data_IF_893000170103
#
_entry.id   IF_893000170103
#
_cell.length_a   1.000
_cell.length_b   1.000
_cell.length_c   1.000
_cell.angle_alpha   90.00
_cell.angle_beta   90.00
_cell.angle_gamma   90.00
#
_symmetry.space_group_name_H-M   'P 1'
#
loop_
_entity.id
_entity.type
_entity.pdbx_description
1 polymer ?
#
# COMPACT_ATOMS: atom_id res chain seq x y z
N UNK A 1 -10.24 -17.57 22.14
CA UNK A 1 -10.28 -16.33 21.07
C UNK A 1 -10.25 -15.29 22.08
N UNK A 2 -9.08 -14.13 21.91
CA UNK A 2 -9.35 -12.95 22.63
C UNK A 2 -9.93 -12.13 21.75
N UNK A 3 -10.57 -11.47 22.27
CA UNK A 3 -11.75 -10.51 21.66
C UNK A 3 -10.88 -9.06 21.77
N UNK A 4 -10.67 -8.73 20.96
CA UNK A 4 -10.22 -7.40 21.25
C UNK A 4 -11.39 -6.03 20.63
N UNK A 5 -11.52 -5.06 21.20
CA UNK A 5 -12.53 -4.13 20.52
C UNK A 5 -12.37 -3.50 19.32
N UNK A 6 -11.50 -3.93 18.32
CA UNK A 6 -10.98 -3.90 16.76
C UNK A 6 -11.04 -5.07 16.24
N UNK A 7 -10.93 -6.28 16.88
CA UNK A 7 -10.99 -6.92 15.82
C UNK A 7 -11.25 -8.51 16.79
N UNK A 8 -11.38 -9.92 16.34
CA UNK A 8 -11.90 -11.15 16.72
C UNK A 8 -10.74 -12.19 16.39
N UNK A 9 -10.51 -13.38 16.98
CA UNK A 9 -9.74 -14.55 16.45
C UNK A 9 -10.57 -15.21 15.45
N UNK A 10 -9.95 -15.33 14.54
CA UNK A 10 -10.42 -16.51 13.46
C UNK A 10 -10.25 -17.95 14.57
N UNK A 11 -11.00 -19.29 14.28
CA UNK A 11 -10.95 -20.30 14.57
C UNK A 11 -9.79 -20.94 14.27
N UNK A 12 -8.99 -21.88 15.16
CA UNK A 12 -8.03 -22.98 14.53
C UNK A 12 -7.86 -24.29 13.39
N UNK A 13 -9.00 -24.04 13.27
CA UNK A 13 -9.23 -24.82 11.92
C UNK A 13 -9.55 -24.14 10.84
N UNK A 14 -10.09 -22.75 10.98
CA UNK A 14 -9.58 -21.43 10.02
C UNK A 14 -7.93 -21.31 9.81
N UNK A 15 -7.64 -20.82 11.05
CA UNK A 15 -5.72 -21.03 10.76
C UNK A 15 -5.05 -22.12 10.37
N UNK A 16 -5.53 -23.02 10.64
CA UNK A 16 -4.52 -24.42 10.61
C UNK A 16 -4.57 -24.22 9.13
N UNK A 17 -6.10 -24.31 8.18
CA UNK A 17 -6.76 -24.05 6.55
C UNK A 17 -5.80 -23.44 5.96
N UNK A 18 -5.97 -22.06 6.45
CA UNK A 18 -5.18 -20.75 5.70
C UNK A 18 -3.68 -21.16 5.87
N UNK A 19 -2.68 -21.75 6.55
CA UNK A 19 -1.63 -21.59 6.77
C UNK A 19 -1.31 -23.01 5.66
N UNK A 20 -2.05 -24.45 5.42
CA UNK A 20 -2.17 -25.48 4.57
C UNK A 20 -2.41 -24.68 2.90
N UNK A 21 -3.64 -23.73 2.95
CA UNK A 21 -3.68 -23.42 1.52
C UNK A 21 -2.48 -22.57 1.28
N UNK A 22 -2.14 -21.68 2.15
CA UNK A 22 -1.20 -20.94 1.59
C UNK A 22 0.32 -21.68 1.07
N UNK A 23 0.79 -22.33 1.65
CA UNK A 23 1.92 -23.06 1.42
C UNK A 23 1.46 -23.83 0.04
N UNK A 24 0.09 -24.61 -0.14
CA UNK A 24 -0.05 -24.89 -1.96
C UNK A 24 -0.05 -24.14 -2.88
N UNK A 25 -0.47 -22.58 -2.32
CA UNK A 25 -0.54 -21.18 -2.90
C UNK A 25 0.97 -21.09 -3.62
N UNK A 26 1.69 -20.75 -2.51
CA UNK A 26 3.17 -20.30 -2.98
C UNK A 26 3.90 -21.06 -3.76
N UNK A 27 3.92 -22.71 -3.60
CA UNK A 27 4.57 -24.07 -3.94
C UNK A 27 4.01 -23.70 -5.43
N UNK A 28 2.77 -23.52 -5.92
CA UNK A 28 1.72 -23.65 -7.08
C UNK A 28 2.35 -22.26 -8.10
N UNK A 29 2.50 -21.09 -7.71
CA UNK A 29 3.07 -19.88 -7.97
C UNK A 29 4.30 -20.42 -8.78
N UNK A 30 5.38 -20.83 -7.71
CA UNK A 30 6.95 -21.30 -8.55
C UNK A 30 6.51 -22.39 -9.18
N UNK A 31 5.61 -23.58 -9.28
CA UNK A 31 5.36 -24.32 -10.51
C UNK A 31 4.82 -23.74 -11.62
N UNK A 32 4.15 -22.53 -11.54
CA UNK A 32 3.69 -21.57 -12.75
C UNK A 32 5.12 -21.24 -13.35
N UNK A 33 5.85 -20.66 -12.64
CA UNK A 33 6.86 -19.83 -13.38
C UNK A 33 7.41 -20.55 -13.85
N UNK A 34 7.78 -21.62 -13.22
CA UNK A 34 8.92 -22.62 -13.96
C UNK A 34 8.33 -23.20 -14.99
N UNK A 35 6.86 -23.55 -14.88
CA UNK A 35 6.46 -23.99 -16.42
C UNK A 35 6.45 -22.90 -17.45
N UNK A 36 6.40 -21.93 -17.16
CA UNK A 36 6.32 -20.29 -18.07
C UNK A 36 7.59 -20.46 -18.68
N UNK A 37 9.05 -20.84 -17.69
CA UNK A 37 10.34 -21.03 -18.18
C UNK A 37 10.55 -21.94 -19.26
N UNK A 38 9.55 -23.04 -19.60
CA UNK A 38 9.61 -24.05 -19.73
C UNK A 38 8.85 -23.71 -21.74
N UNK A 39 7.93 -22.87 -21.78
CA UNK A 39 6.81 -22.48 -22.34
C UNK A 39 7.81 -22.89 -23.83
N UNK A 40 6.64 -23.13 -25.10
CA UNK A 40 7.03 -23.50 -26.65
C UNK A 40 7.50 -24.71 -26.61
N UNK A 41 8.83 -25.03 -27.75
CA UNK A 41 9.08 -26.38 -28.35
C UNK A 41 10.71 -26.17 -28.35
N UNK A 42 11.05 -27.28 -28.07
CA UNK A 42 12.66 -27.42 -28.63
C UNK A 42 12.77 -28.60 -29.63
N UNK A 43 12.81 -28.70 -30.25
CA UNK A 43 13.40 -29.93 -31.66
C UNK A 43 14.46 -29.94 -32.71
N UNK A 44 14.87 -31.27 -32.74
CA UNK A 44 16.14 -30.93 -34.35
C UNK A 44 15.57 -30.87 -35.54
N UNK A 45 15.75 -30.19 -36.19
CA UNK A 45 15.48 -29.72 -37.65
C UNK A 45 16.84 -30.19 -38.34
N UNK A 46 16.35 -30.58 -39.59
CA UNK A 46 17.85 -31.37 -40.87
C UNK A 46 17.62 -30.26 -41.57
N UNK A 47 18.84 -29.78 -42.29
CA UNK A 47 19.30 -28.98 -43.19
C UNK A 47 20.58 -29.46 -43.96
N UNK A 48 20.56 -29.17 -45.27
CA UNK A 48 22.25 -30.00 -45.61
C UNK A 48 22.79 -31.16 -45.29
N UNK A 49 21.50 -31.65 -45.27
CA UNK A 49 22.76 -32.96 -44.75
C UNK A 49 22.98 -33.53 -42.85
N UNK A 50 23.38 -31.83 -41.92
CA UNK A 50 22.81 -31.88 -41.18
C UNK A 50 21.95 -31.62 -39.78
N UNK A 51 22.12 -31.86 -38.51
CA UNK A 51 20.85 -31.97 -37.57
C UNK A 51 20.88 -30.47 -36.89
N UNK A 52 20.12 -29.62 -37.34
CA UNK A 52 20.39 -28.33 -35.91
C UNK A 52 19.19 -28.65 -34.87
N UNK A 53 19.66 -28.10 -33.60
CA UNK A 53 19.02 -27.74 -32.81
C UNK A 53 18.06 -25.93 -32.55
N UNK A 54 17.02 -26.37 -32.63
CA UNK A 54 16.41 -25.07 -32.70
C UNK A 54 15.40 -24.93 -31.30
N UNK A 55 14.82 -23.77 -30.41
CA UNK A 55 14.57 -23.32 -28.91
C UNK A 55 13.11 -22.62 -30.25
N UNK A 56 12.18 -22.63 -29.75
CA UNK A 56 10.62 -21.94 -30.91
C UNK A 56 9.96 -21.46 -29.32
N UNK A 57 9.71 -19.78 -28.85
CA UNK A 57 9.45 -19.49 -27.71
C UNK A 57 7.90 -19.49 -27.95
N UNK A 58 7.63 -18.73 -28.81
CA UNK A 58 5.93 -18.60 -29.45
C UNK A 58 6.12 -18.68 -31.43
N UNK A 59 5.23 -18.64 -31.76
CA UNK A 59 4.85 -18.98 -33.20
C UNK A 59 6.04 -18.21 -33.82
N UNK A 60 6.70 -18.20 -34.68
CA UNK A 60 7.76 -17.02 -35.22
C UNK A 60 8.78 -16.79 -34.58
N UNK A 61 8.98 -16.91 -33.53
CA UNK A 61 9.99 -16.51 -32.50
C UNK A 61 10.54 -18.21 -32.39
N UNK A 62 11.95 -18.01 -33.15
CA UNK A 62 12.94 -19.37 -33.59
C UNK A 62 14.07 -18.75 -33.10
N UNK A 63 14.79 -19.32 -32.08
CA UNK A 63 16.26 -19.14 -31.99
C UNK A 63 17.27 -20.11 -32.42
N UNK A 64 18.19 -20.56 -32.98
CA UNK A 64 18.92 -21.47 -33.37
C UNK A 64 20.08 -21.54 -32.03
N UNK A 65 20.21 -23.09 -31.74
CA UNK A 65 21.12 -23.15 -30.43
C UNK A 65 22.30 -23.58 -31.05
N UNK A 66 22.38 -24.61 -31.74
CA UNK A 66 23.73 -25.00 -32.50
C UNK A 66 23.18 -26.59 -33.44
N UNK A 67 24.64 -27.21 -34.03
CA UNK A 67 24.34 -28.12 -34.90
C UNK A 67 24.54 -29.19 -33.86
N UNK A 68 24.03 -30.46 -34.32
CA UNK A 68 24.20 -31.75 -33.13
C UNK A 68 25.58 -31.83 -33.16
N UNK A 69 25.63 -32.06 -31.28
CA UNK A 69 26.67 -32.25 -30.73
C UNK A 69 26.57 -32.85 -29.75
N UNK A 70 27.17 -33.38 -28.61
CA UNK A 70 27.31 -34.09 -27.22
C UNK A 70 26.66 -32.75 -26.29
N UNK A 71 26.87 -31.53 -26.95
CA UNK A 71 26.33 -30.68 -25.93
C UNK A 71 24.99 -30.08 -26.15
N UNK A 72 24.62 -29.92 -27.74
CA UNK A 72 23.15 -29.83 -28.22
C UNK A 72 22.26 -31.07 -27.67
N UNK A 73 23.18 -32.05 -27.93
CA UNK A 73 22.36 -33.30 -27.78
C UNK A 73 21.59 -33.29 -25.78
N UNK A 74 22.33 -32.81 -24.94
CA UNK A 74 22.22 -32.74 -23.22
C UNK A 74 21.33 -30.93 -23.16
N UNK A 75 21.43 -30.32 -23.73
CA UNK A 75 20.50 -29.19 -23.85
C UNK A 75 19.03 -29.54 -24.36
N UNK A 76 19.10 -30.44 -25.24
CA UNK A 76 17.32 -30.83 -25.67
C UNK A 76 17.34 -31.52 -24.77
N UNK A 77 17.91 -32.33 -24.23
CA UNK A 77 17.47 -33.79 -23.16
C UNK A 77 16.96 -32.85 -21.97
N UNK A 78 17.70 -32.09 -21.25
CA UNK A 78 17.64 -31.14 -19.52
C UNK A 78 16.43 -30.44 -19.93
N UNK A 79 16.12 -30.05 -21.60
CA UNK A 79 15.11 -29.26 -21.53
C UNK A 79 13.64 -29.69 -21.86
N UNK A 80 13.62 -31.14 -22.31
CA UNK A 80 12.41 -32.01 -22.57
C UNK A 80 12.27 -32.59 -20.72
N UNK A 81 13.17 -33.23 -20.45
CA UNK A 81 13.22 -33.27 -19.60
C UNK A 81 11.89 -32.46 -18.07
N UNK A 82 13.03 -31.43 -18.10
CA UNK A 82 12.43 -30.34 -17.32
C UNK A 82 11.86 -29.73 -17.50
N UNK A 83 10.91 -29.69 -18.89
CA UNK A 83 9.43 -29.20 -19.27
C UNK A 83 8.41 -30.64 -18.77
N UNK A 84 8.80 -31.83 -18.96
CA UNK A 84 7.88 -32.82 -18.43
C UNK A 84 7.90 -32.97 -16.84
N UNK A 85 8.67 -32.51 -16.16
CA UNK A 85 8.94 -32.24 -14.71
C UNK A 85 7.95 -31.17 -14.40
N UNK A 86 8.02 -29.91 -15.03
CA UNK A 86 7.99 -28.64 -14.46
C UNK A 86 5.95 -29.06 -14.91
N UNK A 87 5.53 -29.03 -15.65
CA UNK A 87 4.40 -29.42 -16.88
C UNK A 87 3.32 -30.88 -15.57
N UNK A 88 4.34 -31.53 -15.16
CA UNK A 88 3.27 -32.65 -14.47
C UNK A 88 3.69 -31.99 -12.91
N UNK A 89 4.46 -30.82 -12.12
CA UNK A 89 4.30 -30.47 -10.69
C UNK A 89 3.20 -29.16 -10.91
N UNK A 90 3.16 -28.88 -11.65
CA UNK A 90 2.28 -27.79 -12.12
C UNK A 90 0.63 -28.37 -11.91
N UNK A 91 0.55 -29.49 -12.85
CA UNK A 91 -0.66 -30.54 -12.52
C UNK A 91 -0.98 -30.84 -11.32
N UNK A 92 0.21 -31.38 -10.93
CA UNK A 92 -0.51 -31.77 -9.21
C UNK A 92 -1.12 -30.85 -8.39
N UNK A 93 -0.14 -29.69 -8.57
CA UNK A 93 -0.44 -28.26 -7.50
C UNK A 93 -1.70 -27.65 -7.82
N UNK A 94 -2.23 -27.84 -9.29
CA UNK A 94 -3.26 -27.33 -9.45
C UNK A 94 -4.52 -27.90 -8.94
N UNK A 95 -4.10 -29.46 -8.96
CA UNK A 95 -5.61 -30.17 -8.06
C UNK A 95 -5.15 -30.48 -6.75
N UNK A 96 -4.16 -29.93 -5.82
CA UNK A 96 -4.07 -29.54 -5.06
C UNK A 96 -4.78 -28.12 -4.15
N UNK A 97 -4.31 -27.24 -5.44
CA UNK A 97 -5.12 -25.96 -4.68
C UNK A 97 -6.53 -25.82 -4.90
N UNK A 98 -6.87 -26.67 -6.22
CA UNK A 98 -8.90 -26.87 -5.98
C UNK A 98 -8.96 -27.08 -4.62
N UNK A 99 -8.47 -28.43 -4.30
CA UNK A 99 -8.99 -29.03 -3.07
C UNK A 99 -9.00 -27.74 -2.15
N UNK A 100 -7.86 -27.28 -1.93
CA UNK A 100 -7.83 -26.32 -1.14
C UNK A 100 -8.03 -25.24 -0.94
N UNK A 101 -8.93 -24.39 -1.71
CA UNK A 101 -9.72 -23.38 -2.20
C UNK A 101 -11.35 -24.23 -2.03
N UNK A 102 -11.71 -25.47 -2.32
CA UNK A 102 -12.68 -26.17 -1.48
C UNK A 102 -13.32 -26.09 -0.26
N UNK A 103 -12.08 -26.23 0.12
CA UNK A 103 -11.79 -26.36 2.28
C UNK A 103 -11.91 -25.28 2.68
N UNK A 104 -10.95 -24.01 2.03
CA UNK A 104 -10.96 -22.61 2.72
C UNK A 104 -12.64 -21.87 2.43
N UNK A 105 -13.09 -22.53 1.22
CA UNK A 105 -15.00 -22.31 1.17
C UNK A 105 -15.84 -22.59 2.33
N UNK A 106 -15.27 -23.87 2.21
CA UNK A 106 -16.05 -24.66 3.21
C UNK A 106 -16.04 -24.62 4.96
N UNK A 107 -14.66 -23.91 5.23
CA UNK A 107 -14.43 -23.40 6.36
C UNK A 107 -14.43 -21.51 6.70
N UNK A 108 -14.84 -21.22 5.69
CA UNK A 108 -15.41 -19.63 5.77
C UNK A 108 -13.80 -19.08 6.06
N UNK A 109 -12.39 -19.54 5.63
CA UNK A 109 -11.26 -19.77 5.77
C UNK A 109 -11.06 -17.25 5.82
N UNK A 110 -11.63 -17.14 4.43
CA UNK A 110 -11.29 -15.82 3.79
C UNK A 110 -12.33 -15.39 3.99
N UNK A 111 -12.66 -13.75 3.76
CA UNK A 111 -14.11 -12.99 3.27
C UNK A 111 -13.92 -11.78 2.50
N UNK A 112 -12.80 -12.20 2.30
CA UNK A 112 -12.55 -10.96 0.76
C UNK A 112 -13.42 -11.38 -0.13
N UNK A 113 -13.87 -9.98 -0.79
CA UNK A 113 -15.07 -10.47 -2.41
C UNK A 113 -14.06 -10.78 -3.09
N UNK A 114 -15.22 -11.58 -3.62
CA UNK A 114 -14.08 -12.54 -4.85
C UNK A 114 -13.66 -11.86 -6.40
N UNK A 115 -14.61 -10.86 -6.52
CA UNK A 115 -13.76 -9.48 -6.99
C UNK A 115 -13.01 -9.33 -7.41
N UNK A 116 -12.41 -8.89 -6.11
CA UNK A 116 -11.04 -8.37 -5.29
C UNK A 116 -10.16 -9.61 -5.67
N UNK A 117 -10.17 -10.94 -5.36
CA UNK A 117 -9.29 -12.12 -5.89
C UNK A 117 -9.27 -11.91 -7.20
N UNK A 118 -10.14 -12.11 -8.48
CA UNK A 118 -10.41 -12.19 -9.53
C UNK A 118 -9.65 -11.16 -10.11
N UNK A 119 -9.36 -10.02 -10.29
CA UNK A 119 -8.87 -8.92 -10.58
C UNK A 119 -7.70 -8.42 -10.32
N UNK A 120 -7.28 -9.41 -9.13
CA UNK A 120 -5.73 -9.07 -8.53
C UNK A 120 -5.25 -10.54 -9.23
N UNK A 121 -5.38 -11.49 -9.40
CA UNK A 121 -5.42 -12.82 -10.52
C UNK A 121 -5.08 -12.26 -12.46
N UNK A 122 -6.29 -11.60 -12.47
CA UNK A 122 -5.82 -11.05 -13.97
C UNK A 122 -4.69 -10.18 -14.15
N UNK A 123 -4.72 -9.42 -12.99
CA UNK A 123 -3.23 -8.14 -12.70
C UNK A 123 -2.27 -9.02 -12.56
N UNK A 124 -2.25 -9.81 -12.20
CA UNK A 124 -0.72 -10.80 -11.69
C UNK A 124 -0.50 -11.70 -12.71
N UNK A 125 -1.76 -12.03 -13.98
CA UNK A 125 -1.54 -13.03 -15.01
C UNK A 125 -0.40 -11.90 -16.39
N UNK A 126 -1.17 -10.70 -15.95
CA UNK A 126 -0.82 -9.74 -17.05
C UNK A 126 0.68 -9.39 -16.40
N UNK A 127 1.21 -9.39 -15.54
CA UNK A 127 2.37 -9.02 -15.20
C UNK A 127 2.51 -7.83 -14.30
N UNK A 128 1.49 -7.36 -14.03
CA UNK A 128 1.09 -5.88 -13.40
C UNK A 128 1.40 -5.67 -11.93
N UNK A 129 1.43 -7.34 -10.95
CA UNK A 129 1.04 -6.79 -9.64
C UNK A 129 2.29 -6.35 -8.89
N UNK A 130 3.63 -6.29 -9.22
CA UNK A 130 5.03 -5.59 -8.67
C UNK A 130 4.74 -3.63 -9.15
N UNK A 131 3.56 -3.57 -10.09
CA UNK A 131 3.51 -1.86 -10.22
C UNK A 131 2.21 -1.24 -9.94
N UNK A 132 1.21 -2.51 -9.32
CA UNK A 132 0.05 -1.65 -8.29
C UNK A 132 0.23 -2.20 -7.15
N UNK A 133 -0.07 -1.30 -6.25
CA UNK A 133 -0.62 -1.44 -5.01
C UNK A 133 -2.37 -1.53 -4.53
N UNK A 134 -2.90 -2.26 -3.97
CA UNK A 134 -4.02 -2.36 -3.21
C UNK A 134 -4.18 -1.14 -2.28
N UNK A 135 -4.51 -0.27 -2.12
CA UNK A 135 -5.08 0.42 -0.73
C UNK A 135 -6.36 0.75 -0.23
N UNK A 136 -6.49 1.90 0.27
CA UNK A 136 -7.79 2.08 0.88
C UNK A 136 -8.44 0.89 1.83
N UNK A 137 -9.85 0.75 1.93
CA UNK A 137 -10.19 -0.40 2.75
C UNK A 137 -10.25 -1.85 2.59
N UNK A 138 -9.61 -2.03 0.72
CA UNK A 138 -9.28 -3.65 0.54
C UNK A 138 -7.96 -4.06 1.50
N UNK A 139 -6.69 -3.15 1.57
CA UNK A 139 -5.76 -2.93 2.26
C UNK A 139 -6.20 -4.18 3.46
N UNK A 140 -6.94 -4.04 4.44
CA UNK A 140 -7.55 -4.09 5.60
C UNK A 140 -7.36 -6.31 5.55
N UNK A 141 -7.71 -6.58 4.65
CA UNK A 141 -8.26 -7.95 4.20
C UNK A 141 -6.76 -8.51 3.89
N UNK A 142 -5.97 -8.03 4.05
CA UNK A 142 -4.56 -8.46 4.24
C UNK A 142 -4.04 -8.58 5.39
N UNK A 143 -3.95 -7.25 6.20
CA UNK A 143 -4.17 -7.70 6.98
C UNK A 143 -4.56 -8.04 8.09
N UNK A 144 -5.93 -8.44 7.96
CA UNK A 144 -6.60 -9.69 8.67
C UNK A 144 -5.76 -10.62 8.82
N UNK A 145 -5.60 -11.34 7.46
CA UNK A 145 -5.04 -12.61 6.87
C UNK A 145 -4.26 -12.76 7.70
N UNK A 146 -2.97 -11.88 7.34
CA UNK A 146 -1.44 -11.97 8.03
C UNK A 146 -1.91 -11.98 9.73
N UNK A 147 -2.76 -11.84 10.11
CA UNK A 147 -2.49 -11.48 11.67
C UNK A 147 -3.68 -13.07 12.30
N UNK A 148 -4.20 -13.53 11.25
CA UNK A 148 -5.29 -14.72 12.05
C UNK A 148 -6.64 -13.96 12.35
N UNK A 149 -7.24 -12.69 12.01
CA UNK A 149 -7.87 -12.25 12.67
C UNK A 149 -9.24 -11.26 11.99
N UNK A 150 -10.00 -10.95 12.39
CA UNK A 150 -11.49 -10.17 11.27
C UNK A 150 -11.75 -9.06 12.53
N UNK A 151 -11.27 -8.01 11.63
CA UNK A 151 -11.71 -6.97 12.28
C UNK A 151 -13.58 -6.70 12.11
N UNK A 152 -13.56 -5.79 13.84
CA UNK A 152 -15.45 -5.42 13.94
C UNK A 152 -15.75 -4.38 13.10
N UNK A 153 -17.17 -4.52 13.05
CA UNK A 153 -17.83 -3.90 11.95
C UNK A 153 -17.63 -4.31 10.88
N UNK A 154 -18.59 -2.89 10.23
CA UNK A 154 -18.21 -2.98 8.50
C UNK A 154 -16.86 -2.07 7.96
N UNK A 155 -16.07 -2.21 8.57
CA UNK A 155 -14.52 -1.23 8.28
C UNK A 155 -14.06 -1.52 7.38
N UNK A 156 -14.50 -3.26 6.98
CA UNK A 156 -13.92 -3.61 5.79
C UNK A 156 -15.28 -3.50 4.37
N UNK A 157 -16.37 -2.74 4.66
CA UNK A 157 -17.17 -3.24 3.87
C UNK A 157 -17.41 -2.24 2.53
N UNK A 158 -16.66 -2.60 1.54
CA UNK A 158 -16.87 -1.64 0.35
C UNK A 158 -17.31 -2.28 -0.72
N UNK A 159 -17.87 -1.35 -1.61
CA UNK A 159 -18.13 -1.54 -3.47
C UNK A 159 -16.54 -0.71 -4.44
N UNK A 160 -15.74 -0.19 -3.82
CA UNK A 160 -14.41 -0.05 -4.57
C UNK A 160 -12.95 -0.59 -4.31
N UNK A 161 -12.36 -0.25 -5.41
CA UNK A 161 -10.91 -0.71 -5.37
C UNK A 161 -10.13 0.16 -5.39
N UNK A 162 -9.12 0.65 -4.53
CA UNK A 162 -8.24 2.25 -4.81
C UNK A 162 -6.65 1.10 -5.72
N UNK A 163 -6.05 1.26 -6.70
CA UNK A 163 -5.38 0.76 -7.14
C UNK A 163 -4.05 1.75 -7.31
N UNK A 164 -3.22 1.98 -6.46
CA UNK A 164 -2.02 3.08 -6.57
C UNK A 164 -0.96 2.30 -7.55
N UNK A 165 -0.68 3.29 -8.37
CA UNK A 165 0.63 2.82 -9.44
C UNK A 165 1.68 3.24 -8.99
N UNK A 166 2.57 2.78 -8.96
CA UNK A 166 3.90 3.39 -8.85
C UNK A 166 4.94 3.47 -10.23
N UNK A 167 3.95 4.70 -10.74
CA UNK A 167 4.74 5.38 -11.97
C UNK A 167 6.06 5.43 -11.87
N UNK A 168 6.96 5.73 -10.95
CA UNK A 168 8.68 5.24 -10.74
C UNK A 168 9.43 4.50 -11.29
N UNK A 169 8.55 3.07 -11.56
CA UNK A 169 8.87 1.89 -12.13
C UNK A 169 8.44 1.77 -13.85
N UNK A 170 9.41 1.50 -14.37
CA UNK A 170 9.40 1.49 -15.69
C UNK A 170 8.84 -0.83 -15.60
N UNK A 171 7.07 -0.36 -16.90
CA UNK A 171 6.32 -1.57 -17.02
C UNK A 171 7.44 -1.77 -18.34
N UNK A 172 8.39 -3.28 -17.60
CA UNK A 172 8.88 -3.96 -18.72
C UNK A 172 8.41 -5.32 -18.79
N UNK A 173 7.27 -5.09 -20.10
CA UNK A 173 6.71 -6.57 -19.89
C UNK A 173 7.13 -7.52 -20.30
N UNK A 174 6.96 -8.63 -20.19
CA UNK A 174 7.61 -9.69 -21.08
C UNK A 174 6.63 -10.53 -21.70
N UNK A 175 7.56 -10.44 -22.96
CA UNK A 175 6.89 -10.56 -24.65
C UNK A 175 5.70 -11.06 -24.65
N UNK A 176 5.17 -12.41 -24.13
CA UNK A 176 3.97 -12.90 -24.58
C UNK A 176 2.85 -13.22 -23.46
N UNK A 177 3.31 -12.32 -22.49
CA UNK A 177 2.18 -11.97 -21.00
C UNK A 177 1.56 -11.18 -21.45
N UNK A 178 2.17 -10.04 -21.81
CA UNK A 178 1.90 -8.54 -21.98
C UNK A 178 1.07 -8.00 -23.29
N UNK A 179 0.82 -9.55 -23.93
CA UNK A 179 0.12 -8.95 -25.63
C UNK A 179 -1.36 -8.72 -25.29
N UNK A 180 -2.26 -9.06 -24.81
CA UNK A 180 -3.43 -8.46 -23.87
C UNK A 180 -3.60 -6.95 -23.36
N UNK A 181 -2.34 -6.82 -22.63
CA UNK A 181 -1.98 -5.70 -21.80
C UNK A 181 -1.97 -5.00 -22.97
N UNK A 182 -0.85 -4.72 -23.74
CA UNK A 182 -0.43 -4.24 -24.82
C UNK A 182 -1.25 -4.01 -26.00
N UNK A 183 -2.28 -4.79 -26.18
CA UNK A 183 -3.36 -4.44 -27.02
C UNK A 183 -5.01 -3.50 -26.42
N UNK A 184 -4.94 -3.61 -25.16
CA UNK A 184 -6.30 -3.02 -24.47
C UNK A 184 -5.67 -2.64 -23.11
N UNK A 185 -5.08 -2.51 -22.85
CA UNK A 185 -4.28 -1.60 -21.34
C UNK A 185 -4.96 -2.42 -20.33
N UNK A 186 -4.56 -1.68 -19.09
CA UNK A 186 -5.42 -2.23 -18.13
C UNK A 186 -6.90 -2.74 -17.65
N UNK A 187 -8.24 -1.55 -18.21
CA UNK A 187 -9.49 -1.75 -18.88
C UNK A 187 -8.80 -3.04 -19.36
N UNK A 188 -8.80 -3.53 -20.31
CA UNK A 188 -8.90 -5.16 -21.14
C UNK A 188 -8.66 -5.99 -19.73
N UNK A 189 -7.69 -5.76 -19.07
CA UNK A 189 -7.43 -6.73 -18.26
C UNK A 189 -8.41 -7.34 -16.93
N UNK A 190 -8.77 -5.77 -16.73
CA UNK A 190 -10.07 -6.25 -15.91
C UNK A 190 -11.53 -6.51 -16.65
N UNK A 191 -11.50 -6.50 -17.99
CA UNK A 191 -12.37 -6.86 -18.83
C UNK A 191 -12.17 -8.87 -18.89
N UNK A 192 -11.26 -8.94 -18.71
CA UNK A 192 -10.84 -10.43 -18.87
C UNK A 192 -11.65 -11.10 -17.57
N UNK A 193 -11.70 -10.52 -16.34
CA UNK A 193 -12.72 -11.36 -15.13
C UNK A 193 -14.13 -10.95 -15.73
N UNK A 194 -13.94 -9.64 -15.41
CA UNK A 194 -15.90 -9.04 -16.00
C UNK A 194 -15.89 -8.28 -17.31
N UNK A 195 -16.33 -8.50 -18.25
CA UNK A 195 -16.72 -7.66 -19.55
C UNK A 195 -17.48 -6.35 -19.38
N UNK A 196 -18.11 -6.41 -18.65
CA UNK A 196 -19.30 -5.53 -18.48
C UNK A 196 -18.26 -4.05 -17.84
N UNK A 197 -17.10 -4.19 -17.37
CA UNK A 197 -16.34 -3.05 -17.00
C UNK A 197 -16.29 -1.52 -18.19
N UNK A 198 -16.98 -0.36 -17.32
CA UNK A 198 -16.88 0.61 -18.37
C UNK A 198 -15.73 1.88 -18.17
N UNK A 199 -15.22 2.59 -18.77
CA UNK A 199 -14.30 3.61 -18.06
C UNK A 199 -15.53 5.00 -17.85
N UNK A 200 -15.44 5.56 -17.02
CA UNK A 200 -16.26 6.81 -16.74
C UNK A 200 -15.20 8.02 -18.02
N UNK A 201 -15.94 9.16 -17.77
CA UNK A 201 -15.85 9.82 -19.20
C UNK A 201 -14.60 10.70 -18.99
N UNK A 202 -13.65 10.79 -17.76
CA UNK A 202 -11.99 11.06 -17.34
C UNK A 202 -11.49 9.87 -17.34
N UNK A 203 -12.08 8.57 -17.73
CA UNK A 203 -10.85 7.60 -17.60
C UNK A 203 -10.29 7.15 -16.76
N UNK A 204 -10.50 8.01 -14.85
CA UNK A 204 -9.97 7.22 -13.61
C UNK A 204 -10.27 6.33 -13.01
N UNK A 205 -11.87 6.03 -13.24
CA UNK A 205 -12.27 4.91 -12.63
C UNK A 205 -12.74 4.22 -13.61
N UNK A 206 -13.02 2.71 -13.79
CA UNK A 206 -13.81 1.48 -14.27
C UNK A 206 -15.20 1.46 -13.27
N UNK A 207 -16.35 0.89 -13.90
CA UNK A 207 -17.03 0.25 -13.29
C UNK A 207 -18.19 -0.84 -14.01
N UNK A 208 -18.43 -1.59 -13.11
CA UNK A 208 -19.21 -2.74 -14.12
C UNK A 208 -20.28 -2.79 -13.58
N UNK A 209 -21.54 -3.71 -13.91
CA UNK A 209 -22.75 -3.26 -14.51
C UNK A 209 -23.34 -3.88 -12.56
N UNK A 210 -22.77 -4.78 -11.83
CA UNK A 210 -22.56 -4.52 -10.42
C UNK A 210 -23.00 -3.23 -9.41
N UNK A 211 -21.83 -2.51 -10.52
CA UNK A 211 -21.76 -0.85 -9.68
C UNK A 211 -20.61 -1.44 -8.35
N UNK A 212 -19.86 -1.82 -8.40
CA UNK A 212 -18.52 -2.04 -8.26
C UNK A 212 -17.01 -1.43 -9.27
N UNK A 213 -16.75 -0.45 -8.33
CA UNK A 213 -15.65 0.19 -8.66
C UNK A 213 -14.15 -0.05 -8.75
N UNK A 214 -13.56 0.58 -9.55
CA UNK A 214 -11.91 0.82 -9.73
C UNK A 214 -11.57 1.80 -9.98
N UNK A 215 -10.45 2.60 -9.13
CA UNK A 215 -9.89 3.95 -9.26
C UNK A 215 -8.47 3.70 -9.57
N UNK A 216 -7.94 4.08 -10.58
CA UNK A 216 -6.49 3.88 -10.74
C UNK A 216 -5.98 6.00 -10.29
N UNK A 217 -4.82 5.72 -9.46
CA UNK A 217 -4.65 6.46 -9.05
C UNK A 217 -2.77 6.19 -8.70
N UNK A 218 -2.55 7.69 -8.79
CA UNK A 218 -0.62 7.54 -8.85
C UNK A 218 -0.28 8.89 -8.12
N UNK A 219 0.88 9.24 -8.02
CA UNK A 219 1.44 10.07 -7.20
C UNK A 219 1.44 11.34 -7.86
N UNK A 220 1.44 12.49 -7.41
CA UNK A 220 1.17 14.02 -7.83
C UNK A 220 2.89 14.65 -7.35
N UNK A 221 3.65 14.63 -8.09
CA UNK A 221 5.12 15.45 -7.80
C UNK A 221 5.18 16.70 -7.40
N UNK A 222 5.82 16.92 -6.49
CA UNK A 222 6.18 18.29 -5.62
C UNK A 222 5.65 19.20 -7.04
N UNK A 223 6.77 19.19 -7.82
CA UNK A 223 6.58 20.45 -8.69
C UNK A 223 6.09 20.15 -9.97
N UNK A 224 4.77 20.99 -10.30
CA UNK A 224 4.44 21.17 -11.55
C UNK A 224 5.24 20.88 -12.56
N UNK A 225 6.61 21.38 -12.86
CA UNK A 225 7.18 21.88 -13.89
C UNK A 225 8.18 21.23 -14.33
N UNK A 226 8.42 19.78 -13.16
CA UNK A 226 9.10 18.75 -13.83
C UNK A 226 8.09 17.67 -14.02
N UNK A 227 6.81 17.24 -13.92
CA UNK A 227 6.27 16.46 -14.14
C UNK A 227 6.31 15.34 -15.36
N UNK A 228 7.71 14.63 -15.56
CA UNK A 228 8.15 13.90 -16.60
C UNK A 228 7.32 12.64 -16.31
N UNK A 229 6.51 12.14 -15.71
CA UNK A 229 5.59 10.78 -15.50
C UNK A 229 4.59 10.82 -16.63
N UNK A 230 4.53 9.71 -16.93
CA UNK A 230 2.83 9.56 -17.88
C UNK A 230 2.02 9.18 -16.77
N UNK A 231 0.78 9.46 -17.97
CA UNK A 231 -0.77 9.47 -16.81
C UNK A 231 -1.06 8.04 -17.22
N UNK A 232 -0.74 7.56 -18.31
CA UNK A 232 -1.26 6.21 -18.68
C UNK A 232 -0.47 5.08 -18.53
N UNK A 233 -0.70 3.74 -18.06
CA UNK A 233 0.11 3.10 -18.01
C UNK A 233 1.12 2.46 -19.51
N UNK A 234 0.41 2.40 -20.50
CA UNK A 234 0.86 2.30 -21.84
C UNK A 234 0.30 3.95 -22.59
N UNK A 235 1.47 3.95 -23.53
CA UNK A 235 1.58 5.22 -24.26
C UNK A 235 0.35 5.12 -25.54
N UNK A 236 0.00 6.04 -25.88
CA UNK A 236 -1.11 6.03 -27.26
C UNK A 236 -2.18 5.02 -27.11
N UNK A 237 -2.55 4.70 -25.89
CA UNK A 237 -3.98 3.81 -25.54
C UNK A 237 -4.94 5.21 -25.59
N UNK A 238 -5.35 5.72 -26.50
CA UNK A 238 -6.68 6.89 -25.64
C UNK A 238 -7.72 6.51 -24.63
N UNK A 239 -7.91 4.69 -25.18
CA UNK A 239 -9.19 4.48 -24.40
C UNK A 239 -8.66 3.36 -23.35
N UNK A 240 -7.79 3.49 -22.81
CA UNK A 240 -7.10 2.73 -21.32
C UNK A 240 -7.35 4.00 -20.12
N UNK A 241 -6.99 3.55 -19.08
CA UNK A 241 -7.36 4.59 -17.45
C UNK A 241 -6.19 5.81 -17.88
N UNK A 242 -6.83 6.94 -17.69
CA UNK A 242 -5.72 8.10 -17.02
C UNK A 242 -5.89 8.38 -15.44
N UNK A 243 -4.46 7.91 -15.47
CA UNK A 243 -4.71 7.73 -13.62
C UNK A 243 -4.53 9.11 -12.51
N UNK A 244 -5.46 9.34 -11.67
CA UNK A 244 -5.66 10.18 -10.57
C UNK A 244 -4.73 10.78 -10.04
N UNK A 245 -4.20 12.22 -10.30
CA UNK A 245 -2.80 12.51 -9.72
C UNK A 245 -2.94 12.57 -8.09
N UNK A 246 -2.96 11.87 -7.29
CA UNK A 246 -3.24 12.81 -5.41
C UNK A 246 -1.96 12.98 -4.49
N UNK A 247 -1.88 13.63 -4.47
CA UNK A 247 -0.96 14.72 -3.40
C UNK A 247 -0.30 13.46 -2.47
N UNK A 248 0.44 13.27 -1.94
CA UNK A 248 1.27 12.57 -0.82
C UNK A 248 1.42 10.98 -1.16
N UNK A 249 0.73 10.60 -1.88
CA UNK A 249 1.14 8.52 -2.31
C UNK A 249 2.69 8.29 -2.57
N UNK A 250 3.20 9.41 -2.71
CA UNK A 250 4.94 9.22 -2.37
C UNK A 250 5.14 8.79 -0.82
N UNK A 251 4.24 9.19 -0.68
CA UNK A 251 4.59 8.72 1.01
C UNK A 251 4.32 6.78 1.46
N UNK A 252 3.12 6.37 0.20
CA UNK A 252 3.16 5.15 0.97
C UNK A 252 3.61 4.37 -0.33
N UNK A 253 4.04 5.08 -1.23
CA UNK A 253 5.21 4.46 -2.37
C UNK A 253 6.53 4.50 -1.85
N UNK A 254 6.95 4.49 -1.45
CA UNK A 254 8.21 5.04 -0.31
C UNK A 254 8.08 4.31 0.64
N UNK A 255 6.83 3.62 1.59
CA UNK A 255 6.84 2.62 2.44
C UNK A 255 7.05 1.34 2.16
N UNK A 256 7.63 0.23 2.93
CA UNK A 256 8.29 -1.41 2.75
C UNK A 256 6.32 -1.65 2.29
N UNK A 257 6.67 -2.77 1.09
CA UNK A 257 5.30 -3.31 0.49
C UNK A 257 4.74 -4.26 1.61
N UNK A 258 3.50 -4.86 1.61
CA UNK A 258 2.89 -5.34 2.57
C UNK A 258 2.65 -6.84 1.40
N UNK A 259 3.02 -7.77 1.53
CA UNK A 259 2.40 -9.19 0.78
C UNK A 259 2.01 -10.14 1.22
N UNK A 260 0.94 -10.42 1.16
CA UNK A 260 0.07 -11.06 1.31
C UNK A 260 -0.66 -12.03 0.72
N UNK A 261 -0.98 -13.26 0.65
CA UNK A 261 -2.12 -14.26 0.05
C UNK A 261 -3.28 -14.04 0.73
N UNK A 262 -4.44 -13.98 0.46
CA UNK A 262 -5.63 -13.56 0.99
C UNK A 262 -6.51 -14.27 -0.02
N UNK A 263 -7.29 -14.58 0.81
CA UNK A 263 -8.85 -15.69 0.82
C UNK A 263 -10.00 -15.37 0.69
N UNK A 264 -10.45 -15.47 -0.80
CA UNK A 264 -11.67 -14.57 -1.12
C UNK A 264 -13.09 -15.86 -0.35
N UNK A 265 -14.31 -14.96 -0.55
CA UNK A 265 -15.82 -15.65 0.51
C UNK A 265 -15.58 -17.40 -0.76
N UNK A 266 -15.24 -17.35 -1.87
CA UNK A 266 -15.57 -18.60 -2.63
C UNK A 266 -14.47 -19.46 -1.93
N UNK A 267 -13.17 -19.16 -0.64
CA UNK A 267 -12.19 -19.88 -0.90
C UNK A 267 -11.16 -20.02 -1.86
N UNK A 268 -11.47 -19.11 -2.77
CA UNK A 268 -10.28 -18.71 -3.88
C UNK A 268 -9.33 -17.85 -3.26
N UNK A 269 -7.83 -18.02 -3.73
CA UNK A 269 -6.63 -16.77 -3.54
C UNK A 269 -6.10 -16.49 -4.29
N UNK A 270 -5.80 -14.97 -4.11
CA UNK A 270 -4.70 -14.26 -4.83
C UNK A 270 -3.58 -13.31 -3.59
N UNK A 271 -2.39 -13.07 -4.32
CA UNK A 271 -1.55 -12.78 -3.39
C UNK A 271 -1.80 -10.88 -3.97
N UNK A 272 -2.30 -9.83 -2.51
CA UNK A 272 -2.45 -8.94 -2.58
C UNK A 272 -1.11 -7.88 -2.05
N UNK A 273 -0.72 -7.15 -3.05
CA UNK A 273 0.06 -6.10 -2.65
C UNK A 273 -0.38 -4.83 -2.01
N UNK A 274 0.01 -4.98 -1.43
CA UNK A 274 -0.52 -3.14 -0.61
C UNK A 274 0.49 -3.02 0.44
N UNK A 275 -0.02 -1.82 0.86
CA UNK A 275 1.05 -0.67 1.95
C UNK A 275 1.35 -1.13 3.07
N UNK A 276 2.20 -0.83 3.75
CA UNK A 276 2.88 -1.00 5.55
C UNK A 276 1.78 -1.00 5.95
N UNK A 277 1.19 -2.08 7.26
CA UNK A 277 -0.04 -1.09 7.64
C UNK A 277 0.38 0.12 8.44
N UNK A 278 1.69 0.27 9.18
CA UNK A 278 1.45 1.80 9.83
C UNK A 278 1.55 2.70 9.23
N UNK A 279 2.06 2.60 7.83
CA UNK A 279 1.88 3.74 6.64
C UNK A 279 0.32 4.04 6.84
N UNK A 280 -0.44 2.92 6.55
CA UNK A 280 -1.98 3.06 6.00
C UNK A 280 -2.19 3.36 7.93
N UNK A 281 -2.11 3.29 8.82
CA UNK A 281 -2.56 4.02 9.76
C UNK A 281 -2.74 5.34 10.14
N UNK A 282 -0.65 6.05 10.19
CA UNK A 282 -0.65 7.07 9.78
C UNK A 282 -1.64 8.10 8.88
N UNK A 283 -1.59 7.31 8.11
CA UNK A 283 -1.53 7.73 6.31
C UNK A 283 -3.75 8.11 6.66
N UNK A 284 -4.12 7.33 7.11
CA UNK A 284 -5.86 7.42 7.65
C UNK A 284 -6.43 8.58 8.71
N UNK A 285 -5.61 8.88 9.24
CA UNK A 285 -5.17 9.78 10.35
C UNK A 285 -5.08 10.86 9.61
N UNK A 286 -4.09 10.75 9.25
CA UNK A 286 -3.80 12.59 7.82
C UNK A 286 -5.14 12.44 6.91
N UNK A 287 -5.51 11.77 6.20
CA UNK A 287 -6.69 11.95 5.44
C UNK A 287 -8.29 12.43 5.92
N UNK A 288 -8.19 11.53 7.55
CA UNK A 288 -9.55 12.41 8.28
C UNK A 288 -9.70 13.90 8.65
N UNK A 289 -8.24 14.21 9.30
CA UNK A 289 -8.00 15.60 9.28
C UNK A 289 -7.93 16.50 8.26
N UNK A 290 -7.98 16.12 6.84
CA UNK A 290 -8.19 17.16 6.21
C UNK A 290 -9.28 17.39 5.55
N UNK A 291 -9.36 19.57 5.60
CA UNK A 291 -10.62 19.92 5.14
C UNK A 291 -11.52 19.92 4.76
N UNK A 292 -11.40 19.10 3.57
CA UNK A 292 -12.02 18.79 2.22
C UNK A 292 -12.16 17.58 2.36
N UNK A 293 -12.16 16.58 3.53
CA UNK A 293 -12.29 14.84 3.40
C UNK A 293 -13.92 15.30 3.48
N UNK A 294 -14.47 14.07 3.11
CA UNK A 294 -16.12 14.12 3.69
C UNK A 294 -16.52 13.83 4.74
N UNK A 295 -17.55 14.27 5.19
CA UNK A 295 -18.00 14.09 6.72
C UNK A 295 -17.99 12.47 6.96
N UNK A 296 -18.36 11.98 6.33
CA UNK A 296 -18.73 10.50 6.13
C UNK A 296 -17.77 9.24 6.15
N UNK A 297 -16.68 10.20 5.71
CA UNK A 297 -15.40 8.96 5.28
C UNK A 297 -14.58 9.22 6.64
N UNK A 298 -14.55 10.36 7.07
CA UNK A 298 -13.62 10.97 8.18
C UNK A 298 -13.93 9.92 9.48
N UNK A 299 -14.69 9.68 9.95
CA UNK A 299 -14.86 8.62 11.22
C UNK A 299 -14.59 7.64 10.64
N UNK A 300 -14.74 6.83 9.73
CA UNK A 300 -14.38 5.35 9.08
C UNK A 300 -12.98 5.23 9.16
N UNK A 301 -12.29 7.05 8.62
CA UNK A 301 -10.91 6.86 8.46
C UNK A 301 -10.23 6.26 9.33
N UNK A 302 -10.88 7.22 10.83
CA UNK A 302 -10.34 7.23 12.01
C UNK A 302 -10.58 5.92 12.86
N UNK A 303 -11.67 5.08 12.60
CA UNK A 303 -11.82 3.67 13.28
C UNK A 303 -11.12 2.62 11.66
N UNK A 304 -10.54 2.93 10.79
CA UNK A 304 -10.17 1.93 10.79
C UNK A 304 -8.27 2.41 10.73
N UNK A 305 -7.79 3.12 10.98
CA UNK A 305 -6.66 3.54 12.02
C UNK A 305 -6.57 2.94 12.98
N UNK A 306 -7.25 3.22 13.71
CA UNK A 306 -7.23 2.53 15.07
C UNK A 306 -7.07 0.62 15.48
N UNK A 307 -7.89 1.03 14.05
CA UNK A 307 -7.93 -0.76 14.08
C UNK A 307 -6.86 -1.45 13.52
N UNK A 308 -6.26 -0.94 12.87
CA UNK A 308 -5.12 -1.43 12.39
C UNK A 308 -3.32 -0.76 13.04
N UNK A 309 -3.55 0.27 13.88
CA UNK A 309 -2.98 0.39 14.54
C UNK A 309 -2.81 -0.37 15.66
N UNK A 310 -3.74 -1.05 16.76
CA UNK A 310 -3.94 -2.07 17.48
C UNK A 310 -3.84 -3.35 17.27
N UNK A 311 -3.97 -3.29 15.76
CA UNK A 311 -3.71 -5.36 15.69
C UNK A 311 -1.73 -4.89 14.94
N UNK A 312 -1.25 -4.09 14.65
CA UNK A 312 0.06 -4.04 14.72
C UNK A 312 1.02 -4.38 16.22
N UNK A 313 0.16 -3.45 17.22
CA UNK A 313 1.20 -3.17 18.22
C UNK A 313 0.83 -4.61 19.27
N UNK A 314 -0.02 -5.89 18.55
CA UNK A 314 -0.97 -6.96 19.57
C UNK A 314 -0.27 -7.97 18.56
N UNK A 315 -0.14 -7.81 17.01
CA UNK A 315 0.18 -8.93 16.65
C UNK A 315 1.21 -9.09 15.14
N UNK A 316 1.58 -7.81 15.24
CA UNK A 316 2.87 -7.61 14.45
C UNK A 316 4.48 -7.10 14.79
N UNK A 317 4.51 -7.63 16.03
CA UNK A 317 5.82 -7.01 16.25
C UNK A 317 7.18 -6.83 15.87
N UNK A 318 7.72 -7.53 14.83
CA UNK A 318 8.39 -6.69 14.00
C UNK A 318 8.06 -5.27 13.15
N UNK A 319 6.97 -5.17 13.44
CA UNK A 319 6.51 -3.50 12.88
C UNK A 319 6.05 -2.54 13.95
N UNK A 320 7.19 -2.83 14.96
CA UNK A 320 6.82 -1.19 15.65
C UNK A 320 7.22 0.19 15.23
N UNK A 321 6.20 0.93 15.49
CA UNK A 321 5.96 1.91 14.75
C UNK A 321 7.03 3.46 15.38
N UNK A 322 7.77 2.69 16.15
CA UNK A 322 9.27 3.50 16.63
C UNK A 322 10.49 3.51 15.59
N UNK A 323 9.99 2.61 14.47
CA UNK A 323 11.17 2.53 13.35
C UNK A 323 11.01 3.12 12.41
N UNK A 324 9.44 3.89 12.05
CA UNK A 324 9.33 4.32 11.02
C UNK A 324 9.88 5.53 10.75
N UNK A 325 11.10 5.80 9.24
CA UNK A 325 11.41 6.71 9.10
C UNK A 325 11.00 7.01 7.72
N UNK A 326 9.83 6.40 6.68
CA UNK A 326 9.96 6.94 5.06
C UNK A 326 8.81 7.78 5.51
N UNK A 327 7.73 8.31 6.32
CA UNK A 327 6.66 9.31 6.44
C UNK A 327 7.60 10.33 7.04
N UNK A 328 6.88 11.92 6.87
CA UNK A 328 7.13 12.69 7.56
C UNK A 328 6.64 12.95 9.12
N UNK A 329 7.54 13.44 9.69
CA UNK A 329 7.34 13.57 11.38
C UNK A 329 5.71 14.34 11.62
N UNK A 330 5.30 14.91 10.37
CA UNK A 330 4.03 15.80 10.73
C UNK A 330 3.01 14.59 10.94
N UNK A 331 3.12 13.19 10.48
CA UNK A 331 2.82 12.21 10.73
C UNK A 331 3.24 10.81 11.39
N UNK A 332 4.14 11.67 12.52
CA UNK A 332 4.44 11.07 13.57
C UNK A 332 4.52 11.18 14.68
N UNK A 333 3.69 12.39 15.21
CA UNK A 333 3.90 13.28 16.05
C UNK A 333 2.98 12.44 17.13
N UNK A 334 2.72 13.13 18.61
CA UNK A 334 2.24 12.93 19.53
C UNK A 334 0.51 12.86 19.28
N UNK A 335 0.13 13.91 18.37
CA UNK A 335 -1.32 14.45 18.21
C UNK A 335 -2.07 13.33 17.94
N UNK A 336 -0.86 12.59 16.52
CA UNK A 336 -1.71 11.28 15.36
C UNK A 336 -1.91 10.22 16.30
N UNK A 337 -0.76 9.81 16.98
CA UNK A 337 -0.82 8.71 18.37
C UNK A 337 -1.69 8.97 19.69
N UNK A 338 -1.81 9.96 19.85
CA UNK A 338 -3.58 10.42 20.65
C UNK A 338 -5.07 9.98 20.02
N UNK A 339 -4.59 10.29 18.61
CA UNK A 339 -5.97 10.15 17.96
C UNK A 339 -6.00 8.24 17.51
N UNK A 340 -5.00 7.62 17.31
CA UNK A 340 -4.75 6.27 17.44
C UNK A 340 -4.80 5.59 18.43
N UNK A 341 -4.83 5.87 19.84
CA UNK A 341 -4.53 5.30 20.98
C UNK A 341 -5.38 6.62 21.97
N UNK A 342 -6.67 6.86 21.85
CA UNK A 342 -6.63 8.09 23.12
C UNK A 342 -6.64 7.51 24.40
N UNK A 343 -6.77 6.57 24.75
CA UNK A 343 -6.38 5.72 26.27
C UNK A 343 -5.02 5.43 26.12
N UNK A 344 -3.80 5.71 25.55
CA UNK A 344 -2.74 5.78 25.77
C UNK A 344 -1.58 6.68 26.47
N UNK A 345 -1.29 5.74 27.44
CA UNK A 345 -0.88 6.86 28.70
C UNK A 345 0.38 6.94 28.56
N UNK A 346 0.16 8.27 28.38
CA UNK A 346 1.07 9.97 28.34
C UNK A 346 1.80 10.25 29.45
N UNK A 347 2.78 10.40 29.19
CA UNK A 347 3.13 11.35 30.33
C UNK A 347 3.05 12.60 29.97
N UNK A 348 2.10 13.75 30.73
CA UNK A 348 1.37 14.91 30.69
C UNK A 348 2.60 15.78 29.55
N UNK A 349 1.85 16.54 28.87
CA UNK A 349 2.64 17.47 27.80
C UNK A 349 3.12 18.45 28.76
N UNK A 350 4.47 19.26 28.31
CA UNK A 350 4.67 20.42 28.78
C UNK A 350 3.63 21.54 29.42
N UNK A 351 2.82 21.17 28.50
CA UNK A 351 1.14 22.24 28.16
C UNK A 351 0.82 21.94 29.29
N UNK A 352 0.61 20.37 29.46
CA UNK A 352 -0.46 20.12 30.51
C UNK A 352 0.18 20.19 32.20
N UNK A 353 1.52 20.23 31.91
CA UNK A 353 2.09 20.20 33.22
C UNK A 353 2.42 21.53 33.97
N UNK A 354 2.30 22.58 33.20
CA UNK A 354 2.39 24.06 33.61
C UNK A 354 1.26 24.56 33.14
N UNK A 355 -0.41 23.62 33.34
CA UNK A 355 -1.46 24.22 32.93
C UNK A 355 -1.67 25.48 32.06
N UNK A 356 -1.06 25.00 30.85
CA UNK A 356 -0.77 26.39 30.20
C UNK A 356 -2.04 25.98 29.08
N UNK A 357 -2.61 27.37 28.57
CA UNK A 357 -3.42 27.74 27.83
C UNK A 357 -3.00 28.01 26.47
N UNK A 358 -3.62 27.32 25.29
CA UNK A 358 -2.71 27.85 23.71
C UNK A 358 -3.10 29.26 23.71
N UNK A 359 -1.99 30.58 23.49
CA UNK A 359 -1.74 31.40 22.98
C UNK A 359 -2.96 31.73 21.78
N UNK A 360 -3.69 32.40 21.97
CA UNK A 360 -4.17 33.43 20.86
C UNK A 360 -4.12 34.85 20.61
N UNK A 361 -3.45 35.42 21.01
CA UNK A 361 -3.16 37.07 21.16
C UNK A 361 -1.82 37.23 21.90
N UNK A 362 -1.17 38.47 21.66
CA UNK A 362 -0.31 39.06 22.09
C UNK A 362 0.29 38.69 23.70
N UNK A 363 1.34 37.98 23.82
CA UNK A 363 1.56 38.06 24.94
C UNK A 363 3.33 38.21 25.70
N UNK A 364 3.31 39.03 26.54
CA UNK A 364 4.55 39.72 27.58
C UNK A 364 4.53 38.72 28.77
N UNK A 365 6.50 38.24 28.73
CA UNK A 365 6.59 37.48 29.79
C UNK A 365 7.63 36.53 29.61
N UNK A 366 8.12 35.18 30.64
CA UNK A 366 8.91 34.98 30.79
C UNK A 366 8.97 33.57 30.16
N UNK A 367 9.98 33.07 29.02
CA UNK A 367 10.11 32.02 28.86
C UNK A 367 10.21 30.98 29.90
N UNK A 368 9.24 29.70 29.84
CA UNK A 368 9.97 28.95 31.40
C UNK A 368 10.24 27.50 30.64
N UNK A 369 9.89 27.03 29.19
CA UNK A 369 10.22 25.83 28.53
C UNK A 369 9.97 26.09 27.38
N UNK A 370 11.40 25.56 26.96
CA UNK A 370 11.28 25.04 25.17
C UNK A 370 11.55 24.01 24.66
N UNK A 371 10.87 23.57 24.12
CA UNK A 371 10.72 22.02 23.03
C UNK A 371 11.15 22.41 21.79
N UNK A 372 11.35 21.30 21.06
CA UNK A 372 11.26 20.97 19.84
C UNK A 372 9.89 21.42 19.19
N UNK A 373 8.26 21.10 20.18
CA UNK A 373 7.36 21.40 19.42
C UNK A 373 6.31 22.52 20.35
N UNK A 374 6.95 22.52 21.43
CA UNK A 374 6.06 23.68 22.30
C UNK A 374 7.41 25.22 23.26
N UNK A 375 6.47 25.81 23.13
CA UNK A 375 7.28 26.82 24.12
C UNK A 375 6.51 27.16 25.05
N UNK A 376 6.64 26.87 26.37
CA UNK A 376 5.61 28.13 27.42
C UNK A 376 6.25 28.79 27.99
N UNK A 377 5.47 29.98 27.95
CA UNK A 377 6.43 31.42 28.17
C UNK A 377 4.75 31.74 29.71
N UNK A 378 4.94 32.25 30.36
CA UNK A 378 4.55 32.59 31.55
C UNK A 378 4.60 34.05 32.04
N UNK A 379 2.96 34.23 31.77
CA UNK A 379 2.65 35.97 31.75
C UNK A 379 1.75 36.59 32.84
N UNK A 380 2.29 36.15 33.56
CA UNK A 380 2.15 36.68 35.44
C UNK A 380 0.81 36.07 35.85
N UNK A 381 0.32 36.31 37.54
CA UNK A 381 -0.91 36.07 38.09
C UNK A 381 -0.53 34.44 38.15
N UNK A 382 0.19 33.30 38.08
CA UNK A 382 0.35 31.60 38.07
C UNK A 382 -0.06 31.49 36.93
N UNK A 383 -0.54 32.42 35.56
CA UNK A 383 -0.79 31.69 34.14
C UNK A 383 0.49 31.27 33.21
N UNK A 384 0.19 30.88 32.36
CA UNK A 384 1.30 30.26 31.56
C UNK A 384 0.05 29.81 30.29
N UNK A 385 1.03 30.05 29.07
CA UNK A 385 0.07 29.86 27.81
C UNK A 385 1.35 29.28 27.12
N UNK A 386 0.85 28.12 26.21
CA UNK A 386 1.98 27.50 25.36
C UNK A 386 1.73 27.82 23.73
N UNK A 387 2.71 28.20 23.16
CA UNK A 387 2.87 28.54 21.65
C UNK A 387 3.43 27.30 21.54
N UNK A 388 3.08 26.89 19.76
CA UNK A 388 3.50 26.29 18.79
C UNK A 388 4.88 26.27 18.35
N UNK A 389 5.77 25.67 18.61
CA UNK A 389 6.65 26.45 18.07
C UNK A 389 7.52 26.37 16.30
N UNK A 390 6.48 25.92 15.87
CA UNK A 390 6.61 25.16 14.28
C UNK A 390 6.56 26.94 14.03
N UNK A 391 5.36 27.49 14.37
CA UNK A 391 4.94 28.70 13.82
C UNK A 391 5.74 30.18 14.70
N UNK A 392 6.89 30.00 15.80
CA UNK A 392 7.53 31.07 16.08
C UNK A 392 8.50 31.38 15.35
N UNK A 393 9.08 33.16 14.98
CA UNK A 393 10.38 33.33 14.24
C UNK A 393 10.56 34.55 14.94
N UNK A 394 11.79 35.28 14.63
CA UNK A 394 12.08 36.73 15.36
C UNK A 394 13.81 35.96 16.31
N UNK A 395 13.37 36.70 17.70
CA UNK A 395 14.23 36.63 18.38
C UNK A 395 14.60 35.58 18.75
N UNK A 396 15.70 34.72 19.70
CA UNK A 396 16.12 33.78 19.89
C UNK A 396 14.85 32.96 21.47
N UNK A 397 14.72 32.03 21.59
CA UNK A 397 13.84 31.95 22.74
C UNK A 397 14.55 30.59 23.36
N UNK A 398 15.04 31.43 24.33
CA UNK A 398 15.98 30.32 25.62
C UNK A 398 14.46 30.36 26.39
N UNK A 399 14.97 29.49 27.44
CA UNK A 399 14.40 29.65 28.88
C UNK A 399 14.84 30.14 29.84
N UNK A 400 14.18 31.39 30.47
CA UNK A 400 14.90 32.52 31.51
C UNK A 400 14.38 33.69 30.33
N UNK A 401 14.27 33.83 28.75
CA UNK A 401 14.01 34.92 28.11
C UNK A 401 13.02 35.51 28.65
N UNK A 402 12.44 37.59 28.64
CA UNK A 402 12.04 37.89 28.79
C UNK A 402 11.51 38.62 27.38
N UNK A 403 10.18 38.35 26.64
CA UNK A 403 10.24 38.24 25.17
C UNK A 403 8.26 39.00 25.09
N UNK A 404 7.71 39.75 24.35
CA UNK A 404 6.87 39.28 23.77
C UNK A 404 6.41 38.75 22.48
N UNK A 405 5.50 37.66 22.56
CA UNK A 405 5.08 36.95 21.18
C UNK A 405 3.76 37.95 20.50
N UNK A 406 4.05 38.20 19.16
CA UNK A 406 2.49 38.80 19.07
C UNK A 406 1.52 37.46 18.57
N UNK A 407 0.36 37.61 18.38
CA UNK A 407 -0.51 36.36 17.73
C UNK A 407 0.13 35.97 16.06
N UNK A 408 0.48 36.60 15.43
CA UNK A 408 1.50 36.28 14.10
C UNK A 408 2.89 35.05 14.49
N UNK A 409 3.23 35.13 15.81
CA UNK A 409 3.70 34.06 16.24
C UNK A 409 4.95 35.18 16.33
N UNK A 410 5.31 36.09 15.79
CA UNK A 410 6.95 37.18 16.16
C UNK A 410 7.60 37.07 17.60
N UNK A 411 8.50 37.13 17.97
CA UNK A 411 8.79 37.00 18.99
C UNK A 411 10.02 38.26 18.86
N UNK A 412 9.67 39.15 19.86
CA UNK A 412 10.37 40.44 20.35
C UNK A 412 11.08 40.48 22.13
N UNK A 413 12.56 40.56 22.01
CA UNK A 413 12.98 40.84 23.10
C UNK A 413 12.34 42.09 23.86
N UNK A 414 11.66 41.90 25.32
CA UNK A 414 11.50 43.38 25.60
C UNK A 414 12.44 44.36 26.19
N UNK A 415 13.58 43.55 26.29
CA UNK A 415 15.02 44.71 26.63
C UNK A 415 14.85 45.75 25.30
N UNK A 416 14.34 45.68 24.08
CA UNK A 416 14.65 46.82 22.68
C UNK A 416 13.54 47.09 22.94
N UNK A 417 12.01 47.26 23.66
CA UNK A 417 11.03 48.25 24.20
C UNK A 417 11.39 49.87 24.89
N UNK A 418 12.78 49.73 25.50
CA UNK A 418 13.10 50.87 26.21
C UNK A 418 13.70 51.78 25.78
N UNK A 419 14.45 50.74 24.08
CA UNK A 419 15.34 52.15 23.70
C UNK A 419 14.79 52.72 21.99
N UNK A 420 13.11 53.25 21.78
CA UNK A 420 12.64 53.13 20.79
C UNK A 420 11.38 54.50 21.12
N UNK A 421 11.64 54.93 22.38
CA UNK A 421 10.94 56.31 22.98
C UNK A 421 11.57 57.27 23.61
N UNK A 422 12.25 57.51 22.63
CA UNK A 422 12.71 58.87 22.70
C UNK A 422 13.67 59.37 21.17
N UNK A 423 12.50 59.65 20.16
CA UNK A 423 12.68 60.10 19.18
C UNK A 423 11.74 61.02 18.05
#
# INVERSE_FOLDING_TARGET
MTDSKYYYDIDDNQRRQFIDSEQVRKSWLQAEQRAINYRGSMYWQKSNGHDYLHREYSRGQRKYIGARSPEAENIFNEFKTGKKAAENRLKQLSAALVTQERLNSALRVGRTPNVVIGLLEEIRKAGLQDHLLVIGTNALYAYETHAGVRFHGDVTATSDMDLLWDSRKRITLLADAGNDFNKAGLIGILQKFDPTFELDEVKTRASNDQGYMIDLIKRRPVSLFDDREKQQLLDNHPDDFWASKIRNMDWLLSAPKFKQVIVGSSGKMAEMITVDPRAFALYKVYLAQKEDRDPIKAPRDIAQAQSVYHLVQERMPLLSFDSIRYLPESLRNEKVFDILDPNRAREPSIAEQFKAVPAFDEHSGVIKVVTQTEVIQYIGRGKHVVWDRSVLRGAPLDAGADVTISKDGVVRSTQQKALGRDQ
#
